data_IF_422385126751
#
_entry.id   IF_422385126751
#
_cell.length_a   1.000
_cell.length_b   1.000
_cell.length_c   1.000
_cell.angle_alpha   90.00
_cell.angle_beta   90.00
_cell.angle_gamma   90.00
#
_symmetry.space_group_name_H-M   'P 1'
#
loop_
_entity.id
_entity.type
_entity.pdbx_description
1 polymer ?
#
# COMPACT_ATOMS: atom_id res chain seq x y z
N UNK A 1 9.69 2.20 -12.33
CA UNK A 1 10.47 2.28 -11.64
C UNK A 1 10.29 2.02 -10.47
N UNK A 2 10.70 0.88 -10.08
CA UNK A 2 10.30 -0.11 -8.41
C UNK A 2 11.24 0.84 -7.62
N UNK A 3 10.60 1.44 -6.44
CA UNK A 3 11.76 1.81 -5.35
C UNK A 3 11.76 0.95 -4.81
N UNK A 4 10.78 0.25 -3.81
CA UNK A 4 11.41 -0.52 -2.96
C UNK A 4 10.77 -2.15 -3.45
N UNK A 5 11.18 -2.92 -3.45
CA UNK A 5 10.70 -4.70 -3.79
C UNK A 5 11.02 -5.64 -2.75
N UNK A 6 10.09 -6.56 -2.25
CA UNK A 6 10.39 -7.28 -0.93
C UNK A 6 9.64 -8.56 -1.15
N UNK A 7 9.35 -10.01 -0.76
CA UNK A 7 8.33 -10.67 -0.26
C UNK A 7 7.67 -10.20 0.72
N UNK A 8 6.77 -10.69 1.37
CA UNK A 8 5.97 -10.28 2.90
C UNK A 8 6.85 -10.39 4.13
N UNK A 9 7.49 -11.39 4.27
CA UNK A 9 8.44 -11.75 4.94
C UNK A 9 9.74 -10.95 4.76
N UNK A 10 9.98 -10.77 3.91
CA UNK A 10 11.48 -9.42 4.43
C UNK A 10 10.49 -8.05 4.45
N UNK A 11 9.35 -7.39 3.69
CA UNK A 11 9.08 -6.53 4.00
C UNK A 11 8.58 -6.29 5.23
N UNK A 12 7.98 -7.16 5.69
CA UNK A 12 7.73 -6.95 7.41
C UNK A 12 8.73 -7.43 8.40
N UNK A 13 10.24 -7.60 7.82
CA UNK A 13 11.52 -7.91 8.20
C UNK A 13 11.74 -6.13 8.72
N UNK A 14 11.64 -5.56 7.34
CA UNK A 14 12.41 -4.13 7.42
C UNK A 14 11.34 -3.38 8.02
N UNK A 15 9.98 -3.58 8.33
CA UNK A 15 9.21 -2.75 8.87
C UNK A 15 9.59 -2.85 10.69
N UNK A 16 9.57 -3.98 11.02
CA UNK A 16 9.40 -4.20 12.42
C UNK A 16 10.96 -4.38 12.60
N UNK A 17 12.24 -4.49 12.23
CA UNK A 17 13.65 -4.57 12.31
C UNK A 17 14.50 -3.26 12.08
N UNK A 18 14.00 -2.75 10.62
CA UNK A 18 14.80 -2.50 10.00
C UNK A 18 14.86 -0.55 9.47
N UNK A 19 13.55 0.31 10.56
CA UNK A 19 13.25 1.50 9.98
C UNK A 19 12.80 1.52 8.36
N UNK A 20 11.53 0.88 8.12
CA UNK A 20 11.24 0.71 6.46
C UNK A 20 11.68 1.87 5.75
N UNK A 21 11.21 3.13 6.46
CA UNK A 21 11.47 4.29 5.75
C UNK A 21 12.97 4.71 5.41
N UNK A 22 13.75 4.81 6.31
CA UNK A 22 15.42 4.37 5.82
C UNK A 22 16.15 3.30 4.57
N UNK A 23 15.20 2.52 4.84
CA UNK A 23 15.47 1.64 4.11
C UNK A 23 15.21 1.56 2.51
N UNK A 24 13.80 2.27 2.65
CA UNK A 24 12.92 2.69 1.20
C UNK A 24 13.59 4.03 1.06
N UNK A 25 13.92 4.94 1.35
CA UNK A 25 14.90 5.97 1.37
C UNK A 25 16.51 5.67 0.61
N UNK A 26 17.15 5.17 1.09
CA UNK A 26 18.18 4.27 0.84
C UNK A 26 18.19 3.76 -1.05
N UNK A 27 16.90 3.50 -1.03
CA UNK A 27 16.62 2.61 -1.99
C UNK A 27 16.37 3.62 -3.55
N UNK A 28 15.75 4.30 -3.06
CA UNK A 28 15.11 5.47 -3.49
C UNK A 28 16.39 6.77 -4.33
N UNK A 29 17.46 6.93 -3.20
CA UNK A 29 18.45 7.12 -3.66
C UNK A 29 19.57 6.61 -4.74
N UNK A 30 19.54 5.59 -4.52
CA UNK A 30 20.60 4.32 -5.09
C UNK A 30 19.83 4.43 -6.58
N UNK A 31 18.27 4.57 -7.04
CA UNK A 31 17.93 4.34 -8.30
C UNK A 31 17.63 5.85 -8.83
N UNK A 32 17.61 6.99 -8.05
CA UNK A 32 17.08 8.28 -8.76
C UNK A 32 18.15 9.02 -8.49
N UNK A 33 19.43 9.30 -7.64
CA UNK A 33 20.25 10.25 -7.30
C UNK A 33 19.82 11.07 -6.51
N UNK A 34 18.59 11.09 -5.90
CA UNK A 34 17.96 12.41 -5.73
C UNK A 34 17.41 11.90 -3.94
N UNK A 35 17.32 13.18 -3.03
CA UNK A 35 17.28 13.10 -1.98
C UNK A 35 15.64 13.16 -1.69
N UNK A 36 15.09 12.45 -0.67
CA UNK A 36 13.84 12.91 -0.59
C UNK A 36 13.31 14.01 0.39
N UNK A 37 12.28 14.25 0.39
CA UNK A 37 12.11 15.11 1.58
C UNK A 37 11.50 14.58 2.78
N UNK A 38 11.54 14.90 3.95
CA UNK A 38 11.51 15.08 5.15
C UNK A 38 10.10 14.29 5.57
N UNK A 39 8.90 15.47 4.87
CA UNK A 39 7.60 15.13 4.76
C UNK A 39 7.13 13.71 4.12
N UNK A 40 7.70 12.85 3.18
CA UNK A 40 7.74 11.79 2.26
C UNK A 40 8.23 10.35 3.08
N UNK A 41 9.13 10.64 3.96
CA UNK A 41 9.82 9.67 4.55
C UNK A 41 9.11 9.78 5.40
N UNK A 42 8.53 10.80 6.57
CA UNK A 42 7.46 10.00 7.53
C UNK A 42 5.62 10.00 7.23
N UNK A 43 5.55 10.23 5.30
CA UNK A 43 4.38 9.68 4.87
C UNK A 43 4.51 7.98 4.78
N UNK A 44 5.95 7.66 4.47
CA UNK A 44 6.35 6.46 4.26
C UNK A 44 5.98 5.25 5.61
N UNK A 45 6.74 5.81 6.64
CA UNK A 45 6.69 5.40 8.27
C UNK A 45 5.08 4.92 8.21
N UNK A 46 4.02 6.36 8.19
CA UNK A 46 3.27 6.16 8.75
C UNK A 46 2.00 5.34 7.57
N UNK A 47 2.30 5.34 6.58
CA UNK A 47 0.90 4.89 5.91
C UNK A 47 1.28 3.20 5.37
N UNK A 48 2.89 2.70 5.26
CA UNK A 48 3.38 1.41 5.46
C UNK A 48 3.01 0.76 6.59
N UNK A 49 2.88 0.98 7.75
CA UNK A 49 2.21 0.79 9.18
C UNK A 49 0.81 -0.19 8.84
N UNK A 50 0.19 0.66 8.58
CA UNK A 50 -1.23 0.06 7.61
C UNK A 50 -1.08 -1.50 6.87
N UNK A 51 -0.41 -0.63 5.74
CA UNK A 51 0.14 -2.28 5.12
C UNK A 51 0.95 -3.58 5.79
N UNK A 52 1.43 -3.02 6.85
CA UNK A 52 2.50 -3.82 7.38
C UNK A 52 1.17 -5.05 8.04
N UNK A 53 0.15 -3.99 9.08
CA UNK A 53 -0.56 -5.00 9.82
C UNK A 53 -1.59 -6.07 8.71
N UNK A 54 -1.60 -5.53 7.59
CA UNK A 54 -2.79 -6.35 7.16
C UNK A 54 -1.95 -7.43 6.36
N UNK A 55 -0.35 -7.15 6.08
CA UNK A 55 0.18 -8.58 5.62
C UNK A 55 0.64 -9.47 6.98
N UNK A 56 0.37 -8.77 8.45
CA UNK A 56 0.82 -9.57 9.24
C UNK A 56 0.03 -10.78 9.65
N UNK A 57 -1.39 -11.12 8.97
CA UNK A 57 -2.08 -12.55 8.85
C UNK A 57 -1.65 -13.07 8.33
N UNK A 58 -1.61 -14.31 9.24
CA UNK A 58 -0.86 -15.40 8.79
C UNK A 58 -1.33 -16.50 7.32
N UNK A 59 -2.95 -16.18 7.20
CA UNK A 59 -3.29 -16.66 6.04
C UNK A 59 -2.97 -15.82 4.53
N UNK A 60 -2.03 -14.61 5.17
CA UNK A 60 -1.41 -14.61 3.41
C UNK A 60 -0.35 -15.28 3.60
N UNK A 61 0.12 -15.45 2.38
CA UNK A 61 1.46 -16.09 2.53
C UNK A 61 2.52 -15.30 1.87
N UNK A 62 3.57 -15.95 2.74
CA UNK A 62 4.87 -15.72 3.14
C UNK A 62 5.71 -15.07 2.00
N UNK A 63 5.15 -15.97 0.37
CA UNK A 63 6.11 -15.19 -0.66
C UNK A 63 5.25 -14.31 -1.63
N UNK A 64 4.05 -13.61 -1.04
CA UNK A 64 3.65 -12.69 -1.54
C UNK A 64 4.54 -11.14 -2.20
N UNK A 65 4.89 -11.08 -3.26
CA UNK A 65 5.45 -9.64 -3.17
C UNK A 65 5.08 -8.47 -3.30
N UNK A 66 5.86 -7.54 -2.49
CA UNK A 66 5.36 -6.48 -2.14
C UNK A 66 6.51 -5.24 -3.05
N UNK A 67 5.89 -4.37 -4.06
CA UNK A 67 5.93 -3.75 -4.34
C UNK A 67 5.84 -2.80 -3.79
N UNK A 68 6.60 -1.39 -3.71
CA UNK A 68 6.34 0.30 -3.02
C UNK A 68 7.04 1.13 -3.88
N UNK A 69 6.05 2.27 -4.39
CA UNK A 69 6.07 3.66 -4.85
C UNK A 69 6.41 2.84 -6.48
N UNK A 70 6.31 2.59 -7.24
CA UNK A 70 6.25 2.28 -8.34
C UNK A 70 5.64 2.93 -9.97
N UNK A 71 6.76 3.64 -10.12
CA UNK A 71 6.32 4.50 -10.94
C UNK A 71 5.98 4.14 -12.48
N UNK A 72 5.02 4.50 -13.27
CA UNK A 72 4.62 4.20 -14.74
C UNK A 72 5.41 3.97 -15.43
N UNK A 73 6.16 3.09 -16.67
CA UNK A 73 6.92 3.95 -18.01
C UNK A 73 6.04 4.64 -18.53
N UNK A 74 6.65 5.52 -18.92
CA UNK A 74 6.45 6.74 -20.17
C UNK A 74 5.36 7.25 -19.10
N UNK A 75 5.50 7.44 -18.25
CA UNK A 75 4.30 8.54 -17.37
C UNK A 75 4.85 8.98 -15.78
N UNK A 76 4.03 10.13 -15.50
CA UNK A 76 4.67 10.57 -13.85
C UNK A 76 3.38 10.20 -12.92
N UNK A 77 2.81 9.38 -13.25
CA UNK A 77 1.84 8.27 -12.48
C UNK A 77 2.63 7.60 -11.49
N UNK A 78 2.60 7.46 -10.22
CA UNK A 78 2.95 6.43 -9.20
C UNK A 78 1.61 5.56 -8.69
N UNK A 79 1.98 4.38 -8.25
CA UNK A 79 1.51 3.28 -7.76
C UNK A 79 1.87 3.69 -6.34
N UNK A 80 0.92 3.45 -5.47
CA UNK A 80 1.81 3.32 -4.19
C UNK A 80 2.36 2.34 -3.66
N UNK A 81 1.53 1.16 -3.77
CA UNK A 81 1.56 -0.41 -3.19
C UNK A 81 1.54 -1.53 -4.13
N UNK A 82 2.01 -2.34 -4.40
CA UNK A 82 1.72 -3.33 -5.22
C UNK A 82 1.81 -4.85 -4.84
N UNK A 83 0.80 -5.71 -4.56
CA UNK A 83 0.94 -6.56 -3.75
C UNK A 83 0.66 -8.09 -5.23
N UNK A 84 2.02 -8.58 -5.32
CA UNK A 84 1.82 -9.73 -6.42
C UNK A 84 1.70 -11.25 -5.77
N UNK A 85 0.86 -12.28 -6.28
CA UNK A 85 0.93 -13.52 -5.65
C UNK A 85 0.03 -14.97 -6.56
N UNK A 86 -0.13 -15.69 -6.10
CA UNK A 86 -0.76 -16.56 -6.73
C UNK A 86 -2.67 -17.05 -6.01
N UNK A 87 -2.94 -17.14 -6.54
CA UNK A 87 -4.12 -18.11 -5.97
C UNK A 87 -3.96 -19.44 -6.26
N UNK A 88 -5.02 -20.46 -4.90
CA UNK A 88 -5.03 -21.61 -4.95
C UNK A 88 -4.81 -22.47 -6.26
N UNK A 89 -5.32 -21.85 -7.39
CA UNK A 89 -5.50 -22.75 -8.45
C UNK A 89 -4.23 -22.62 -9.36
N UNK A 90 -2.92 -21.77 -8.84
CA UNK A 90 -1.85 -21.48 -9.19
C UNK A 90 -1.86 -20.05 -10.24
N UNK A 91 -3.12 -19.38 -10.46
CA UNK A 91 -3.75 -18.84 -11.03
C UNK A 91 -2.71 -16.71 -10.44
N UNK A 92 -2.20 -16.25 -11.40
CA UNK A 92 -1.48 -15.06 -10.83
C UNK A 92 -2.61 -13.84 -10.04
N UNK A 93 -2.30 -13.20 -9.44
CA UNK A 93 -2.95 -12.51 -9.31
C UNK A 93 -2.27 -11.04 -8.63
N UNK A 94 -2.81 -9.46 -8.51
CA UNK A 94 -1.88 -8.92 -8.68
C UNK A 94 -3.12 -7.88 -7.62
N UNK A 95 -3.12 -6.94 -6.78
CA UNK A 95 -3.35 -6.40 -6.13
C UNK A 95 -2.73 -4.76 -6.15
N UNK A 96 -3.72 -3.61 -6.54
CA UNK A 96 -2.96 -2.40 -6.49
C UNK A 96 -3.57 -1.66 -5.42
N UNK A 97 -2.75 -1.03 -4.39
CA UNK A 97 -3.13 -0.72 -2.95
C UNK A 97 -2.75 0.99 -3.25
N UNK A 98 -3.60 2.00 -3.11
CA UNK A 98 -3.44 3.48 -3.42
C UNK A 98 -3.52 3.74 -1.36
N UNK A 99 -2.14 4.48 -1.61
CA UNK A 99 -2.57 4.88 0.27
C UNK A 99 -2.73 6.11 0.36
N UNK A 100 -4.43 6.79 1.02
CA UNK A 100 -4.44 7.93 1.10
C UNK A 100 -4.54 8.71 2.34
N UNK A 101 -3.55 9.66 2.79
CA UNK A 101 -3.59 10.41 4.08
C UNK A 101 -4.35 11.44 3.95
N UNK A 102 -5.34 11.25 4.92
CA UNK A 102 -6.49 12.63 4.83
C UNK A 102 -5.97 13.43 5.87
N UNK A 103 -6.04 14.55 5.94
CA UNK A 103 -5.57 15.46 6.97
C UNK A 103 -6.85 15.27 7.98
N UNK A 104 -8.19 15.49 7.15
CA UNK A 104 -9.59 15.35 7.42
C UNK A 104 -10.35 14.66 7.19
N UNK A 105 -11.20 13.80 7.88
CA UNK A 105 -12.22 13.10 7.73
C UNK A 105 -12.72 12.87 6.58
N UNK A 106 -13.02 12.42 5.60
CA UNK A 106 -13.54 12.14 4.32
C UNK A 106 -15.16 12.98 4.69
N UNK A 107 -15.37 13.70 4.15
CA UNK A 107 -16.75 13.98 4.10
C UNK A 107 -17.86 12.89 3.35
N UNK A 108 -18.31 12.19 4.21
CA UNK A 108 -19.10 11.25 3.61
C UNK A 108 -20.48 11.91 2.55
N UNK A 109 -19.90 12.50 1.35
CA UNK A 109 -20.66 12.41 0.45
C UNK A 109 -22.12 11.41 -0.02
N UNK A 110 -23.25 11.71 0.81
CA UNK A 110 -24.72 10.68 1.26
C UNK A 110 -24.72 10.35 -0.41
N UNK A 111 -24.20 11.27 -1.51
CA UNK A 111 -24.68 10.98 -2.62
C UNK A 111 -24.26 9.88 -3.63
N UNK A 112 -23.29 9.04 -3.19
CA UNK A 112 -22.76 7.50 -4.08
C UNK A 112 -23.21 6.57 -4.37
N UNK A 113 -24.33 6.09 -3.06
CA UNK A 113 -24.87 4.81 -2.89
C UNK A 113 -26.50 5.29 -4.07
N UNK A 114 -26.44 5.21 -5.27
CA UNK A 114 -27.04 4.70 -6.17
C UNK A 114 -26.79 3.79 -7.62
N UNK A 115 -25.87 2.44 -7.19
CA UNK A 115 -26.76 1.19 -7.13
C UNK A 115 -28.00 0.64 -6.93
N UNK A 116 -28.47 0.16 -8.35
CA UNK A 116 -29.90 0.42 -8.58
C UNK A 116 -29.87 -1.14 -7.69
N UNK A 117 -31.11 -1.05 -6.30
CA UNK A 117 -31.42 -2.25 -5.62
C UNK A 117 -31.08 -2.75 -4.58
N UNK A 118 -30.48 -2.28 -4.13
CA UNK A 118 -31.04 -1.76 -2.51
C UNK A 118 -31.47 -1.50 -1.85
N UNK A 119 -32.53 -1.49 -0.52
CA UNK A 119 -32.95 -1.19 0.35
C UNK A 119 -32.36 -0.25 1.17
N UNK A 120 -33.02 0.73 2.00
CA UNK A 120 -32.14 2.07 2.84
C UNK A 120 -31.85 1.10 3.82
N UNK A 121 -32.29 -0.18 4.62
CA UNK A 121 -32.08 -0.55 5.65
C UNK A 121 -30.64 -1.39 5.98
N UNK A 122 -29.67 -1.50 5.20
CA UNK A 122 -28.55 -2.49 5.26
C UNK A 122 -26.78 -1.60 5.26
N UNK A 123 -26.82 -0.41 5.40
CA UNK A 123 -25.79 0.19 5.91
C UNK A 123 -25.32 1.12 6.92
N UNK A 124 -25.17 0.09 8.04
CA UNK A 124 -24.71 0.09 9.23
C UNK A 124 -23.48 0.73 9.13
N UNK A 125 -22.95 1.88 9.47
CA UNK A 125 -21.31 2.40 9.16
C UNK A 125 -20.40 1.76 10.38
N UNK A 126 -19.57 1.06 9.73
CA UNK A 126 -18.51 0.03 10.02
C UNK A 126 -17.48 1.12 10.82
N UNK A 127 -17.42 2.19 11.36
CA UNK A 127 -16.68 2.34 12.30
C UNK A 127 -17.22 3.34 13.66
N UNK A 128 -17.43 3.19 14.90
CA UNK A 128 -16.91 3.80 16.15
C UNK A 128 -15.90 3.79 16.34
#
# INVERSE_FOLDING_TARGET
MIVYQADKKEFLRDYNDRDIEEVIHAKYRAATSRKVAQAEVRSWRESLGYVARVLSDQDIADDVGVAIEFILPQSAKRIDVILAGHADDGSRRLIVVELKQWSEPPRILRRLFSLRGLSHEEVEPLFT
#
